data_IF_998195636461
#
_entry.id   IF_998195636461
#
_cell.length_a   1.000
_cell.length_b   1.000
_cell.length_c   1.000
_cell.angle_alpha   90.00
_cell.angle_beta   90.00
_cell.angle_gamma   90.00
#
_symmetry.space_group_name_H-M   'P 1'
#
loop_
_entity.id
_entity.type
_entity.pdbx_description
1 polymer ?
#
# COMPACT_ATOMS: atom_id res chain seq x y z
N UNK A 1 -11.43 -29.40 9.03
CA UNK A 1 -10.19 -29.96 9.35
C UNK A 1 -9.80 -29.55 8.21
N UNK A 2 -9.77 -30.85 7.17
CA UNK A 2 -9.35 -31.22 5.78
C UNK A 2 -9.05 -29.80 4.94
N UNK A 3 -10.48 -29.33 5.35
CA UNK A 3 -10.71 -27.85 4.19
C UNK A 3 -9.31 -26.93 4.96
N UNK A 4 -9.26 -26.55 5.91
CA UNK A 4 -7.89 -25.39 6.77
C UNK A 4 -6.60 -26.27 6.46
N UNK A 5 -6.57 -27.14 6.49
CA UNK A 5 -5.42 -28.15 6.64
C UNK A 5 -4.69 -27.77 4.41
N UNK A 6 -5.60 -27.48 3.99
CA UNK A 6 -5.66 -27.27 2.73
C UNK A 6 -5.05 -26.22 2.14
N UNK A 7 -5.80 -24.93 3.02
CA UNK A 7 -6.01 -23.90 2.68
C UNK A 7 -4.40 -23.37 3.10
N UNK A 8 -4.09 -23.63 4.26
CA UNK A 8 -2.55 -23.81 4.83
C UNK A 8 -1.71 -24.44 3.84
N UNK A 9 -1.79 -25.45 3.71
CA UNK A 9 -0.51 -25.73 2.81
C UNK A 9 -0.73 -24.93 1.23
N UNK A 10 -2.07 -24.61 0.46
CA UNK A 10 -1.62 -23.63 -0.53
C UNK A 10 -1.43 -22.27 -0.17
N UNK A 11 -1.60 -21.78 0.90
CA UNK A 11 -0.76 -20.75 0.86
C UNK A 11 0.78 -20.56 1.19
N UNK A 12 1.52 -21.54 1.44
CA UNK A 12 2.75 -22.20 1.85
C UNK A 12 3.04 -22.00 0.72
N UNK A 13 2.18 -22.78 -0.29
CA UNK A 13 3.02 -22.75 -1.66
C UNK A 13 3.03 -22.07 -2.45
N UNK A 14 1.71 -20.58 -2.31
CA UNK A 14 2.00 -19.18 -2.65
C UNK A 14 3.39 -18.27 -2.46
N UNK A 15 3.23 -18.32 -1.24
CA UNK A 15 4.50 -17.93 -0.66
C UNK A 15 5.36 -18.01 -0.75
N UNK A 16 5.90 -19.56 -0.89
CA UNK A 16 7.35 -20.41 -1.52
C UNK A 16 7.26 -19.82 -3.04
N UNK A 17 6.25 -19.47 -3.43
CA UNK A 17 6.68 -18.83 -4.86
C UNK A 17 7.06 -17.58 -5.47
N UNK A 18 6.90 -16.89 -3.95
CA UNK A 18 7.19 -15.68 -4.35
C UNK A 18 8.70 -15.29 -4.86
N UNK A 19 8.94 -13.94 -5.36
CA UNK A 19 10.30 -13.68 -5.78
C UNK A 19 10.84 -12.77 -5.30
N UNK A 20 11.97 -13.22 -3.87
CA UNK A 20 12.56 -12.25 -2.97
C UNK A 20 13.45 -11.42 -3.65
N UNK A 21 13.98 -11.47 -5.32
CA UNK A 21 14.33 -10.26 -5.88
C UNK A 21 13.91 -9.09 -6.12
N UNK A 22 12.38 -9.26 -6.29
CA UNK A 22 11.64 -8.31 -6.54
C UNK A 22 11.02 -7.79 -5.47
N UNK A 23 10.93 -8.36 -4.50
CA UNK A 23 10.56 -7.59 -3.05
C UNK A 23 11.93 -6.89 -2.77
N UNK A 24 12.69 -7.33 -2.61
CA UNK A 24 14.37 -6.12 -2.60
C UNK A 24 14.30 -5.09 -3.50
N UNK A 25 13.71 -5.32 -4.98
CA UNK A 25 14.00 -4.23 -5.68
C UNK A 25 12.64 -3.20 -5.48
N UNK A 26 11.77 -3.78 -4.66
CA UNK A 26 10.96 -2.48 -4.37
C UNK A 26 11.18 -1.92 -3.29
N UNK A 27 11.55 -2.34 -2.11
CA UNK A 27 12.43 -2.25 -1.05
C UNK A 27 13.16 -0.82 -1.33
N UNK A 28 13.71 -0.99 -2.02
CA UNK A 28 15.37 0.05 -3.05
C UNK A 28 14.24 1.25 -3.63
N UNK A 29 13.50 0.58 -4.12
CA UNK A 29 12.82 1.75 -4.81
C UNK A 29 12.16 2.98 -3.77
N UNK A 30 11.18 1.49 -2.53
CA UNK A 30 11.07 3.11 -1.24
C UNK A 30 11.92 3.84 -0.55
N UNK A 31 13.49 3.23 -0.60
CA UNK A 31 14.67 3.41 0.03
C UNK A 31 14.93 4.69 -0.43
N UNK A 32 15.22 4.44 -1.40
CA UNK A 32 15.20 5.99 -2.90
C UNK A 32 14.69 6.90 -2.59
N UNK A 33 13.04 6.63 -3.11
CA UNK A 33 12.04 7.67 -2.41
C UNK A 33 12.56 8.48 -1.28
N UNK A 34 12.60 7.44 -0.08
CA UNK A 34 12.47 8.06 1.00
C UNK A 34 14.03 9.30 1.42
N UNK A 35 15.27 8.88 0.71
CA UNK A 35 16.75 9.08 0.45
C UNK A 35 16.22 10.76 0.22
N UNK A 36 15.52 10.46 -1.42
CA UNK A 36 15.40 11.79 -2.20
C UNK A 36 14.26 12.44 -1.63
N UNK A 37 13.73 12.68 -0.62
CA UNK A 37 12.26 13.47 -0.09
C UNK A 37 11.44 13.45 -0.74
N UNK A 38 11.07 12.39 -1.51
CA UNK A 38 10.29 11.90 -2.61
C UNK A 38 8.96 11.42 -1.95
N UNK A 39 7.64 12.34 -2.25
CA UNK A 39 6.53 11.48 -2.40
C UNK A 39 6.06 10.06 -2.47
N UNK A 40 5.64 9.19 -1.35
CA UNK A 40 4.81 8.05 -2.40
C UNK A 40 3.56 7.77 -1.47
N UNK A 41 2.84 7.08 -3.09
CA UNK A 41 1.59 7.46 -3.14
C UNK A 41 0.88 5.87 -2.99
N UNK A 42 -0.08 5.69 -1.73
CA UNK A 42 -0.38 4.13 -1.71
C UNK A 42 -2.01 4.25 -2.31
N UNK A 43 -2.48 3.54 -2.81
CA UNK A 43 -4.18 3.60 -3.15
C UNK A 43 -4.34 2.06 -3.39
N UNK A 44 -5.62 1.95 -3.37
CA UNK A 44 -6.55 0.48 -3.55
C UNK A 44 -7.91 0.66 -3.39
N UNK A 45 -8.87 -0.10 -3.67
CA UNK A 45 -10.25 -0.08 -3.43
C UNK A 45 -10.62 -1.19 -2.23
N UNK A 46 -12.28 -0.86 -1.90
CA UNK A 46 -12.37 -2.07 -1.22
C UNK A 46 -11.29 -2.32 0.54
N UNK A 47 -10.81 -3.58 0.23
CA UNK A 47 -9.75 -4.26 1.51
C UNK A 47 -9.15 -3.93 1.07
N UNK A 48 -8.48 -3.38 -0.73
CA UNK A 48 -7.67 -2.97 -0.93
C UNK A 48 -6.81 -1.35 -0.44
N UNK A 49 -8.01 -0.93 0.09
CA UNK A 49 -8.17 0.44 0.02
C UNK A 49 -7.38 0.36 1.78
N UNK A 50 -8.02 -0.53 2.98
CA UNK A 50 -7.57 -0.83 3.97
C UNK A 50 -6.17 -0.69 3.93
N UNK A 51 -5.81 -1.84 3.14
CA UNK A 51 -4.20 -2.63 3.06
C UNK A 51 -3.49 -1.48 2.95
N UNK A 52 -3.87 -0.16 1.93
CA UNK A 52 -3.11 1.20 1.28
C UNK A 52 -3.01 1.91 2.11
N UNK A 53 -4.04 2.23 3.37
CA UNK A 53 -3.92 2.74 4.82
C UNK A 53 -3.12 2.37 6.09
N UNK A 54 -3.16 1.45 6.21
CA UNK A 54 -2.54 0.63 7.21
C UNK A 54 -1.35 0.62 6.65
N UNK A 55 -0.77 0.05 4.93
CA UNK A 55 0.62 0.35 5.18
C UNK A 55 1.65 1.75 5.29
N UNK A 56 0.21 3.03 5.04
CA UNK A 56 1.07 4.26 5.09
C UNK A 56 1.34 4.29 6.34
N UNK A 57 0.56 3.77 7.51
CA UNK A 57 0.64 3.85 9.05
C UNK A 57 1.77 3.06 9.41
N UNK A 58 2.06 2.00 8.37
CA UNK A 58 3.36 1.10 9.03
C UNK A 58 4.54 1.83 8.46
N UNK A 59 4.66 2.59 7.56
CA UNK A 59 5.77 3.29 7.10
C UNK A 59 5.70 4.51 7.80
N UNK A 60 4.98 5.33 8.12
CA UNK A 60 4.74 6.78 9.15
C UNK A 60 5.19 6.51 10.58
N UNK A 61 4.81 5.27 11.02
CA UNK A 61 5.23 5.53 11.95
C UNK A 61 6.15 3.64 12.49
N UNK A 62 5.86 2.59 11.46
CA UNK A 62 7.17 1.76 11.80
C UNK A 62 8.43 2.17 11.64
N UNK A 63 8.69 2.82 10.43
CA UNK A 63 9.78 2.50 9.44
C UNK A 63 10.03 4.20 9.80
N UNK A 64 9.75 5.06 10.24
CA UNK A 64 9.70 6.31 10.24
C UNK A 64 9.99 7.18 11.88
N UNK A 65 9.08 6.66 12.72
CA UNK A 65 9.23 7.51 13.97
C UNK A 65 10.72 7.07 14.62
N UNK A 66 10.96 8.24 14.78
CA UNK A 66 12.15 8.15 15.89
C UNK A 66 13.44 8.81 15.11
N UNK A 67 13.08 9.18 13.50
CA UNK A 67 14.67 8.89 12.79
C UNK A 67 14.37 10.56 12.02
N UNK A 68 15.66 10.51 11.85
CA UNK A 68 15.98 12.17 10.88
C UNK A 68 15.61 11.55 9.52
N UNK A 69 15.75 10.65 9.23
CA UNK A 69 15.22 10.58 7.60
C UNK A 69 13.97 9.42 7.49
N UNK A 70 13.15 10.06 7.25
CA UNK A 70 11.53 10.06 7.50
C UNK A 70 11.12 9.69 5.73
N UNK A 71 10.10 8.78 6.00
CA UNK A 71 9.26 8.68 4.54
C UNK A 71 8.07 9.56 4.43
N UNK A 72 7.80 10.48 2.80
CA UNK A 72 6.71 10.84 2.98
C UNK A 72 5.80 10.31 1.82
N UNK A 73 4.90 10.10 2.65
CA UNK A 73 4.07 8.73 2.31
C UNK A 73 2.25 9.24 2.22
N UNK A 74 1.56 9.28 1.32
CA UNK A 74 -0.01 9.19 1.99
C UNK A 74 -0.97 7.81 1.25
N UNK A 75 -1.93 7.55 1.69
CA UNK A 75 -3.29 7.14 1.25
C UNK A 75 -4.01 7.90 0.08
N UNK A 76 -4.39 7.55 -0.93
CA UNK A 76 -5.07 8.36 -1.75
C UNK A 76 -6.86 7.68 -1.45
N UNK A 77 -7.01 6.68 -0.42
CA UNK A 77 -7.62 5.91 0.12
C UNK A 77 -8.43 6.39 1.25
N UNK A 78 -7.72 7.69 2.01
CA UNK A 78 -8.23 8.27 3.13
C UNK A 78 -9.29 9.34 3.16
N UNK A 79 -9.29 10.00 1.86
CA UNK A 79 -10.26 10.98 2.10
C UNK A 79 -11.44 11.02 1.15
N UNK A 80 -12.60 10.07 2.33
CA UNK A 80 -14.06 9.73 1.67
C UNK A 80 -14.64 11.15 1.12
N UNK A 81 -14.51 12.23 1.37
CA UNK A 81 -15.23 13.07 0.85
C UNK A 81 -14.90 13.43 -0.62
N UNK A 82 -13.24 13.39 -0.71
CA UNK A 82 -12.97 13.70 -2.09
C UNK A 82 -13.48 12.21 -2.94
N UNK A 83 -12.74 11.39 -2.93
CA UNK A 83 -13.51 10.35 -3.49
C UNK A 83 -15.04 9.72 -3.90
N UNK A 84 -15.71 10.14 -2.98
CA UNK A 84 -17.50 10.32 -3.20
C UNK A 84 -17.38 11.32 -4.25
N UNK A 85 -16.85 12.33 -3.55
CA UNK A 85 -17.69 13.67 -4.97
C UNK A 85 -16.73 13.49 -5.98
N UNK A 86 -15.93 12.71 -6.83
CA UNK A 86 -15.49 12.56 -7.86
C UNK A 86 -16.85 11.64 -8.61
N UNK A 87 -16.41 10.27 -7.58
CA UNK A 87 -17.43 9.38 -8.14
C UNK A 87 -18.74 9.57 -8.54
N UNK A 88 -19.42 10.47 -7.90
CA UNK A 88 -20.75 11.28 -7.53
C UNK A 88 -20.85 12.37 -8.95
N UNK A 89 -20.01 13.23 -9.26
CA UNK A 89 -19.72 14.18 -9.68
C UNK A 89 -19.43 14.32 -11.50
N UNK A 90 -18.41 13.08 -11.31
CA UNK A 90 -17.22 13.07 -12.39
C UNK A 90 -17.76 11.56 -13.25
N UNK A 91 -16.64 11.23 -12.77
CA UNK A 91 -16.32 9.52 -12.73
C UNK A 91 -15.87 8.67 -11.94
N UNK A 92 -15.99 7.79 -11.76
CA UNK A 92 -15.59 6.49 -10.93
C UNK A 92 -13.75 6.17 -11.44
N UNK A 93 -13.25 6.43 -12.71
CA UNK A 93 -12.14 5.96 -12.97
C UNK A 93 -11.60 7.00 -12.80
N UNK A 94 -11.46 8.45 -12.57
CA UNK A 94 -10.73 9.58 -12.63
C UNK A 94 -10.54 9.92 -11.07
N UNK A 95 -10.92 9.41 -10.17
CA UNK A 95 -10.98 9.31 -8.89
C UNK A 95 -8.96 9.62 -8.06
N UNK A 96 -8.39 8.07 -8.55
CA UNK A 96 -7.15 7.97 -8.16
C UNK A 96 -5.75 8.78 -8.59
N UNK A 97 -6.97 9.31 -10.00
CA UNK A 97 -5.93 10.49 -11.05
C UNK A 97 -5.48 11.82 -10.77
N UNK A 98 -7.55 12.10 -10.36
CA UNK A 98 -7.68 13.83 -10.17
C UNK A 98 -7.39 13.74 -8.49
N UNK A 99 -7.02 12.85 -7.50
CA UNK A 99 -7.43 12.82 -6.00
C UNK A 99 -5.83 13.93 -5.85
#
# INVERSE_FOLDING_TARGET
MKFAADYIENLKKTLAGLDPGAIGKAVSWLKEARDGGRMVFACGNGGSATIASHFVVDILKGASYGRENRFKILSLADSVATITAYATDVDRECILVEH
#
